data_IF_570653090452
#
_entry.id   IF_570653090452
#
_cell.length_a   1.000
_cell.length_b   1.000
_cell.length_c   1.000
_cell.angle_alpha   90.00
_cell.angle_beta   90.00
_cell.angle_gamma   90.00
#
_symmetry.space_group_name_H-M   'P 1'
#
loop_
_entity.id
_entity.type
_entity.pdbx_description
1 polymer ?
#
# COMPACT_ATOMS: atom_id res chain seq x y z
N UNK A 1 65.31 -8.91 -34.21
CA UNK A 1 64.77 -9.83 -33.25
C UNK A 1 63.49 -9.11 -32.86
N UNK A 2 63.46 -7.74 -32.68
CA UNK A 2 62.87 -7.53 -31.96
C UNK A 2 61.12 -7.01 -32.15
N UNK A 3 60.53 -7.85 -32.60
CA UNK A 3 59.00 -7.70 -33.03
C UNK A 3 58.12 -8.75 -32.78
N UNK A 4 58.58 -10.28 -32.20
CA UNK A 4 58.07 -11.00 -32.09
C UNK A 4 57.59 -11.50 -30.39
N UNK A 5 57.81 -10.20 -29.93
CA UNK A 5 57.94 -10.60 -28.25
C UNK A 5 56.22 -9.41 -27.98
N UNK A 6 56.41 -8.05 -28.85
CA UNK A 6 55.59 -7.13 -28.31
C UNK A 6 54.00 -7.70 -28.78
N UNK A 7 54.18 -8.45 -29.87
CA UNK A 7 52.67 -9.23 -30.95
C UNK A 7 52.42 -10.24 -29.15
N UNK A 8 53.23 -10.81 -28.51
CA UNK A 8 53.14 -12.35 -28.12
C UNK A 8 52.59 -11.50 -26.82
N UNK A 9 52.79 -9.95 -25.99
CA UNK A 9 52.35 -9.39 -24.83
C UNK A 9 51.18 -8.90 -25.26
N UNK A 10 50.60 -8.57 -26.04
CA UNK A 10 49.38 -8.21 -26.68
C UNK A 10 48.63 -8.66 -26.23
N UNK A 11 48.78 -9.97 -27.06
CA UNK A 11 47.80 -11.15 -26.80
C UNK A 11 47.69 -11.87 -25.50
N UNK A 12 48.81 -11.68 -24.31
CA UNK A 12 48.61 -11.94 -23.74
C UNK A 12 47.97 -10.67 -22.09
N UNK A 13 48.40 -9.94 -22.47
CA UNK A 13 47.32 -8.86 -21.77
C UNK A 13 45.98 -8.71 -22.28
N UNK A 14 45.41 -8.91 -23.29
CA UNK A 14 44.22 -9.07 -24.06
C UNK A 14 43.46 -10.53 -23.41
N UNK A 15 44.20 -11.22 -23.12
CA UNK A 15 43.81 -12.51 -22.50
C UNK A 15 43.16 -12.44 -21.08
N UNK A 16 44.60 -11.96 -20.18
CA UNK A 16 44.26 -11.22 -19.11
C UNK A 16 42.86 -10.62 -18.83
N UNK A 17 42.77 -9.14 -19.35
CA UNK A 17 41.47 -8.50 -19.53
C UNK A 17 40.07 -9.07 -19.65
N UNK A 18 40.38 -10.11 -20.53
CA UNK A 18 39.14 -10.48 -21.37
C UNK A 18 38.53 -11.86 -19.98
N UNK A 19 39.73 -12.27 -19.19
CA UNK A 19 39.71 -13.38 -18.27
C UNK A 19 38.49 -12.10 -17.07
N UNK A 20 39.70 -11.08 -16.85
CA UNK A 20 39.09 -10.27 -16.01
C UNK A 20 37.82 -10.08 -15.52
N UNK A 21 37.08 -9.29 -17.17
CA UNK A 21 35.85 -8.99 -17.59
C UNK A 21 34.57 -10.30 -17.30
N UNK A 22 35.34 -11.37 -17.67
CA UNK A 22 34.31 -12.91 -17.48
C UNK A 22 34.29 -13.23 -16.27
N UNK A 23 35.33 -12.82 -15.28
CA UNK A 23 34.98 -13.29 -13.89
C UNK A 23 34.24 -12.19 -13.62
N UNK A 24 34.01 -10.93 -13.57
CA UNK A 24 33.18 -10.02 -13.03
C UNK A 24 31.64 -10.10 -13.27
N UNK A 25 31.64 -10.41 -14.55
CA UNK A 25 30.23 -10.83 -15.35
C UNK A 25 29.73 -12.14 -14.64
N UNK A 26 30.79 -12.97 -14.22
CA UNK A 26 29.97 -14.42 -13.88
C UNK A 26 29.60 -14.36 -12.19
N UNK A 27 30.56 -13.08 -11.58
CA UNK A 27 29.86 -12.54 -10.16
C UNK A 27 28.91 -11.77 -10.36
N UNK A 28 28.68 -11.14 -11.05
CA UNK A 28 27.65 -9.97 -10.77
C UNK A 28 26.40 -10.58 -11.08
N UNK A 29 26.39 -11.54 -12.70
CA UNK A 29 25.12 -12.71 -12.84
C UNK A 29 24.95 -13.81 -11.16
N UNK A 30 26.14 -14.55 -10.70
CA UNK A 30 25.73 -15.04 -9.49
C UNK A 30 25.36 -14.67 -8.30
N UNK A 31 25.48 -13.43 -8.02
CA UNK A 31 25.29 -12.31 -6.97
C UNK A 31 23.70 -11.84 -7.85
N UNK A 32 23.43 -11.44 -8.61
CA UNK A 32 21.74 -11.35 -8.91
C UNK A 32 21.16 -12.43 -9.12
N UNK A 33 21.74 -13.47 -9.48
CA UNK A 33 20.84 -15.16 -8.90
C UNK A 33 20.46 -14.95 -7.54
N UNK A 34 21.45 -14.90 -6.61
CA UNK A 34 21.56 -15.25 -5.20
C UNK A 34 20.15 -13.98 -4.53
N UNK A 35 20.29 -12.48 -4.93
CA UNK A 35 19.01 -11.67 -5.27
C UNK A 35 18.07 -11.85 -5.26
N UNK A 36 17.43 -12.44 -6.84
CA UNK A 36 16.29 -13.31 -7.11
C UNK A 36 15.88 -14.10 -6.64
N UNK A 37 16.59 -15.29 -5.98
CA UNK A 37 16.09 -15.74 -5.24
C UNK A 37 15.40 -15.76 -3.82
N UNK A 38 16.02 -14.45 -3.36
CA UNK A 38 15.98 -13.80 -1.82
C UNK A 38 14.53 -13.24 -1.78
N UNK A 39 14.16 -12.11 -3.31
CA UNK A 39 13.65 -11.57 -3.66
C UNK A 39 11.98 -12.32 -3.77
N UNK A 40 12.26 -13.68 -4.40
CA UNK A 40 11.23 -14.56 -4.70
C UNK A 40 10.45 -14.92 -3.43
N UNK A 41 11.78 -15.47 -2.82
CA UNK A 41 10.86 -16.01 -1.20
C UNK A 41 10.46 -14.70 -0.10
N UNK A 42 11.13 -13.56 -0.22
CA UNK A 42 10.22 -12.20 0.25
C UNK A 42 8.62 -12.41 -0.08
N UNK A 43 8.93 -12.13 -1.51
CA UNK A 43 7.17 -11.98 -2.12
C UNK A 43 6.74 -13.10 -1.77
N UNK A 44 6.57 -14.20 -1.73
CA UNK A 44 6.32 -15.44 -1.57
C UNK A 44 5.45 -15.08 -0.41
N UNK A 45 6.54 -14.97 1.31
CA UNK A 45 5.67 -15.24 2.44
C UNK A 45 4.98 -13.84 2.16
N UNK A 46 5.20 -12.48 1.51
CA UNK A 46 4.70 -11.52 1.95
C UNK A 46 2.86 -11.71 1.38
N UNK A 47 2.71 -12.69 0.10
CA UNK A 47 1.84 -12.85 -0.67
C UNK A 47 0.93 -14.27 0.65
N UNK A 48 1.24 -15.06 1.46
CA UNK A 48 0.61 -15.25 1.74
C UNK A 48 0.13 -14.62 3.44
N UNK A 49 0.99 -13.94 3.90
CA UNK A 49 0.11 -12.38 4.89
C UNK A 49 -0.49 -12.18 4.36
N UNK A 50 -0.27 -11.66 3.11
CA UNK A 50 -1.59 -10.44 2.48
C UNK A 50 -2.74 -11.28 2.74
N UNK A 51 -2.96 -12.32 2.25
CA UNK A 51 -3.93 -13.15 1.66
C UNK A 51 -4.82 -13.47 3.27
N UNK A 52 -3.85 -13.66 4.17
CA UNK A 52 -4.17 -14.12 5.67
C UNK A 52 -4.75 -12.59 6.28
N UNK A 53 -4.01 -11.92 6.04
CA UNK A 53 -5.01 -10.05 6.50
C UNK A 53 -6.29 -9.60 5.73
N UNK A 54 -6.64 -10.27 4.61
CA UNK A 54 -7.62 -10.13 3.46
C UNK A 54 -8.71 -10.99 4.46
N UNK A 55 -8.25 -12.47 4.54
CA UNK A 55 -9.88 -13.48 5.63
C UNK A 55 -9.64 -12.83 6.78
N UNK A 56 -9.10 -12.87 7.33
CA UNK A 56 -8.98 -12.11 9.06
C UNK A 56 -9.34 -10.67 9.07
N UNK A 57 -9.11 -9.65 8.58
CA UNK A 57 -9.63 -8.27 7.81
C UNK A 57 -11.15 -8.21 7.80
N UNK A 58 -11.73 -8.74 6.28
CA UNK A 58 -12.99 -9.38 5.97
C UNK A 58 -13.96 -9.53 6.86
N UNK A 59 -13.31 -10.98 7.61
CA UNK A 59 -14.03 -11.14 8.87
C UNK A 59 -14.73 -10.63 9.89
N UNK A 60 -13.28 -9.51 10.43
CA UNK A 60 -13.54 -9.15 11.92
C UNK A 60 -13.97 -7.70 10.99
N UNK A 61 -13.94 -6.98 9.90
CA UNK A 61 -14.70 -6.16 10.08
C UNK A 61 -16.37 -6.34 9.50
N UNK A 62 -16.74 -7.76 8.82
CA UNK A 62 -17.81 -8.19 9.16
C UNK A 62 -18.63 -8.30 10.37
N UNK A 63 -17.78 -9.14 11.51
CA UNK A 63 -18.35 -8.99 12.91
C UNK A 63 -18.58 -7.68 13.33
N UNK A 64 -17.50 -6.64 13.09
CA UNK A 64 -18.00 -5.62 13.96
C UNK A 64 -19.05 -4.82 12.93
N UNK A 65 -19.80 -4.74 11.76
CA UNK A 65 -20.74 -4.78 11.86
C UNK A 65 -22.08 -5.49 12.06
N UNK A 66 -21.72 -6.80 12.45
CA UNK A 66 -22.72 -7.49 13.15
C UNK A 66 -23.14 -6.95 14.45
N UNK A 67 -21.77 -6.90 15.51
CA UNK A 67 -22.04 -6.63 16.22
C UNK A 67 -23.07 -5.38 16.71
N UNK A 68 -22.54 -4.22 15.94
CA UNK A 68 -22.67 -3.18 15.97
C UNK A 68 -24.28 -2.54 15.47
N UNK A 69 -24.61 -3.59 14.45
CA UNK A 69 -26.32 -3.85 13.80
C UNK A 69 -26.82 -4.25 15.44
N UNK A 70 -26.43 -4.73 16.43
CA UNK A 70 -27.31 -5.33 17.47
C UNK A 70 -27.97 -3.73 18.31
N UNK A 71 -29.09 -3.77 18.49
CA UNK A 71 -30.33 -2.86 18.93
C UNK A 71 -29.53 -2.02 20.25
N UNK A 72 -29.05 -2.30 20.96
CA UNK A 72 -28.23 -1.70 22.00
C UNK A 72 -27.20 -1.08 21.68
N UNK A 73 -26.74 -0.94 20.19
CA UNK A 73 -25.60 -0.31 20.22
C UNK A 73 -25.62 0.27 18.98
N UNK A 74 -26.71 0.42 17.91
CA UNK A 74 -26.95 0.74 16.93
C UNK A 74 -27.27 2.63 16.55
N UNK A 75 -27.87 2.83 17.88
CA UNK A 75 -28.53 4.45 17.85
C UNK A 75 -27.23 4.85 18.87
N UNK A 76 -25.85 4.65 18.49
CA UNK A 76 -25.22 5.72 19.03
C UNK A 76 -24.37 6.78 18.49
N UNK A 77 -23.67 7.18 18.41
CA UNK A 77 -22.61 8.33 17.49
C UNK A 77 -21.45 7.27 17.37
N UNK A 78 -21.11 6.83 18.00
CA UNK A 78 -19.84 5.42 18.07
C UNK A 78 -20.19 3.97 17.09
N UNK A 79 -21.49 3.99 16.66
CA UNK A 79 -21.76 2.93 15.60
C UNK A 79 -21.66 3.13 14.22
N UNK A 80 -21.85 4.77 13.92
CA UNK A 80 -21.67 5.65 12.38
C UNK A 80 -20.19 5.46 12.67
N UNK A 81 -19.03 5.73 13.36
CA UNK A 81 -17.72 5.97 13.28
C UNK A 81 -17.08 4.59 12.77
N UNK A 82 -17.64 3.20 13.63
CA UNK A 82 -17.27 1.96 13.26
C UNK A 82 -17.84 1.69 12.15
N UNK A 83 -18.98 2.25 11.43
CA UNK A 83 -19.60 1.33 10.62
C UNK A 83 -18.84 2.07 9.63
N UNK A 84 -18.77 3.04 9.29
CA UNK A 84 -17.42 3.74 8.06
C UNK A 84 -16.46 3.52 8.23
N UNK A 85 -16.05 2.90 10.04
CA UNK A 85 -14.45 2.34 9.60
C UNK A 85 -14.65 0.86 9.21
N UNK A 86 -15.21 0.33 9.33
CA UNK A 86 -15.22 -1.07 8.80
C UNK A 86 -15.71 -1.28 7.22
N UNK A 87 -16.13 -0.38 6.58
CA UNK A 87 -16.50 -0.33 5.25
C UNK A 87 -15.18 0.25 4.28
N UNK A 88 -14.56 1.39 5.23
CA UNK A 88 -13.03 1.72 4.81
C UNK A 88 -11.80 0.55 4.74
N UNK A 89 -12.12 -0.43 6.07
CA UNK A 89 -11.24 -1.19 5.92
C UNK A 89 -11.14 -2.11 5.26
N UNK A 90 -12.35 -2.53 4.60
CA UNK A 90 -12.96 -3.51 3.77
C UNK A 90 -12.38 -2.98 2.11
N UNK A 91 -12.66 -1.64 2.03
CA UNK A 91 -12.37 -1.34 0.78
C UNK A 91 -10.54 -1.15 0.98
N UNK A 92 -10.37 -0.84 1.98
CA UNK A 92 -8.42 -1.08 1.74
C UNK A 92 -7.77 -2.82 1.18
N UNK A 93 -8.85 -3.38 1.87
CA UNK A 93 -8.17 -5.36 1.81
C UNK A 93 -8.51 -5.64 0.38
N UNK A 94 -9.78 -5.09 -0.43
CA UNK A 94 -10.32 -4.84 -1.15
C UNK A 94 -9.47 -4.26 -2.55
N UNK A 95 -8.55 -2.55 -2.05
CA UNK A 95 -7.71 -2.20 -3.42
C UNK A 95 -6.64 -2.93 -3.19
N UNK A 96 -5.80 -3.54 -1.75
CA UNK A 96 -4.39 -3.92 -1.69
C UNK A 96 -4.62 -5.35 -2.12
N UNK A 97 -5.75 -6.16 -2.30
CA UNK A 97 -5.94 -7.17 -3.18
C UNK A 97 -5.60 -7.24 -4.85
N UNK A 98 -6.65 -6.12 -5.30
CA UNK A 98 -6.67 -5.86 -6.17
C UNK A 98 -5.35 -5.04 -7.08
N UNK A 99 -4.38 -4.61 -6.30
CA UNK A 99 -3.41 -3.97 -6.54
C UNK A 99 -2.11 -5.43 -7.02
N UNK A 100 -2.02 -5.57 -6.04
CA UNK A 100 -1.56 -6.95 -5.86
C UNK A 100 -1.83 -7.98 -7.38
N UNK A 101 -2.88 -8.71 -7.43
CA UNK A 101 -3.24 -9.38 -8.85
C UNK A 101 -3.16 -8.61 -10.02
N UNK A 102 -2.96 -7.34 -9.89
CA UNK A 102 -2.57 -6.24 -10.74
C UNK A 102 -1.26 -6.26 -11.43
N UNK A 103 -0.46 -6.12 -10.19
CA UNK A 103 1.03 -6.62 -10.25
C UNK A 103 1.93 -7.73 -10.52
N UNK A 104 0.95 -9.02 -10.38
CA UNK A 104 1.48 -10.44 -10.53
C UNK A 104 0.72 -10.68 -11.96
N UNK A 105 -0.27 -10.30 -12.77
CA UNK A 105 -0.86 -10.89 -13.96
C UNK A 105 -0.44 -10.02 -15.15
N UNK A 106 0.51 -9.25 -15.30
CA UNK A 106 0.71 -7.85 -16.09
C UNK A 106 -0.41 -7.53 -16.57
N UNK A 107 -1.44 -7.20 -16.08
CA UNK A 107 -2.73 -6.87 -16.74
C UNK A 107 -2.78 -5.26 -16.99
N UNK A 108 -2.67 -5.03 -18.22
CA UNK A 108 -2.59 -4.01 -19.19
C UNK A 108 -3.57 -2.89 -18.61
N UNK A 109 -3.45 -1.73 -18.27
CA UNK A 109 -3.27 -0.32 -18.73
C UNK A 109 -3.95 0.98 -18.32
N UNK A 110 -4.78 0.84 -17.05
CA UNK A 110 -5.35 2.32 -17.12
C UNK A 110 -5.56 2.35 -15.26
N UNK A 111 -5.87 1.17 -14.84
CA UNK A 111 -6.93 1.17 -13.54
C UNK A 111 -5.80 0.71 -12.42
N UNK A 112 -4.26 0.88 -12.76
CA UNK A 112 -3.29 0.68 -11.63
C UNK A 112 -3.08 1.99 -10.80
N UNK A 113 -3.13 3.02 -11.92
CA UNK A 113 -3.08 4.44 -10.81
C UNK A 113 -4.18 5.07 -10.20
N UNK A 114 -5.74 4.38 -10.73
CA UNK A 114 -6.47 4.59 -9.83
C UNK A 114 -6.72 3.69 -8.39
N UNK A 115 -6.36 2.34 -9.15
CA UNK A 115 -6.22 1.66 -7.86
C UNK A 115 -5.26 1.63 -7.29
N UNK A 116 -3.78 2.51 -6.78
CA UNK A 116 -3.34 2.94 -6.08
C UNK A 116 -3.32 4.17 -5.10
N UNK A 117 -3.91 5.28 -6.08
CA UNK A 117 -4.58 6.08 -5.40
C UNK A 117 -5.68 5.88 -4.46
N UNK A 118 -7.07 5.17 -5.12
CA UNK A 118 -7.81 4.49 -3.93
C UNK A 118 -7.51 3.42 -2.95
N UNK A 119 -6.58 3.05 -2.96
CA UNK A 119 -5.82 2.30 -1.99
C UNK A 119 -5.53 3.20 -1.00
N UNK A 120 -4.13 4.49 -1.42
CA UNK A 120 -3.59 5.32 -0.40
C UNK A 120 -4.99 6.15 0.06
N UNK A 121 -6.35 6.38 -0.40
CA UNK A 121 -7.11 7.35 -0.23
C UNK A 121 -7.66 6.49 0.87
N UNK A 122 -8.35 5.24 0.82
CA UNK A 122 -8.69 4.24 1.81
C UNK A 122 -8.25 4.35 3.07
N UNK A 123 -7.05 3.89 3.10
CA UNK A 123 -5.32 4.00 4.35
C UNK A 123 -5.87 4.64 4.74
N UNK A 124 -5.74 6.34 4.37
CA UNK A 124 -5.33 7.45 5.24
C UNK A 124 -6.95 7.94 5.68
N UNK A 125 -7.88 7.37 4.97
CA UNK A 125 -9.25 8.01 6.05
C UNK A 125 -10.13 6.95 6.69
N UNK A 126 -9.17 5.50 6.73
CA UNK A 126 -9.39 4.83 7.63
C UNK A 126 -8.60 5.07 9.05
N UNK A 127 -7.96 5.51 9.08
CA UNK A 127 -6.15 5.96 10.12
C UNK A 127 -7.20 7.80 10.81
N UNK A 128 -7.76 8.10 9.59
CA UNK A 128 -8.24 9.18 10.17
C UNK A 128 -9.75 8.84 11.17
N UNK A 129 -10.27 7.82 10.69
CA UNK A 129 -11.54 7.97 11.25
C UNK A 129 -11.44 7.13 12.69
N UNK A 130 -10.31 6.28 12.75
CA UNK A 130 -9.95 5.89 14.08
C UNK A 130 -9.56 6.82 15.03
N UNK A 131 -8.61 7.96 14.73
CA UNK A 131 -8.09 8.97 15.11
C UNK A 131 -9.82 9.80 16.00
N UNK A 132 -10.79 10.23 15.43
CA UNK A 132 -11.94 10.46 15.54
C UNK A 132 -12.80 9.70 16.36
N UNK A 133 -12.88 8.36 15.99
CA UNK A 133 -13.05 6.95 16.98
C UNK A 133 -12.20 7.44 18.45
N UNK A 134 -11.31 7.87 18.48
CA UNK A 134 -10.41 8.07 19.22
C UNK A 134 -10.81 9.03 20.66
N UNK A 135 -10.75 10.15 19.59
CA UNK A 135 -11.14 11.47 20.29
C UNK A 135 -12.53 11.49 20.37
N UNK A 136 -13.66 10.75 20.06
CA UNK A 136 -14.60 10.68 20.74
C UNK A 136 -15.01 10.18 22.32
N UNK A 137 -14.11 8.85 22.23
CA UNK A 137 -14.16 8.13 23.12
C UNK A 137 -13.07 8.90 24.48
N UNK A 138 -12.26 9.82 24.13
CA UNK A 138 -11.75 10.05 25.25
C UNK A 138 -12.74 11.95 25.51
N UNK A 139 -13.14 12.26 24.82
CA UNK A 139 -14.15 13.15 25.70
C UNK A 139 -15.96 12.15 25.90
N UNK A 140 -16.23 11.65 25.49
CA UNK A 140 -16.88 10.64 26.63
C UNK A 140 -16.58 10.18 27.93
N UNK A 141 -15.24 10.04 27.88
CA UNK A 141 -14.96 10.08 29.32
C UNK A 141 -14.68 11.11 30.65
N UNK A 142 -13.66 11.77 29.80
CA UNK A 142 -13.60 13.13 29.94
C UNK A 142 -14.35 14.23 30.22
N UNK A 143 -15.40 14.33 29.90
CA UNK A 143 -16.49 15.51 29.91
C UNK A 143 -17.90 15.19 28.99
N UNK A 144 -18.25 13.94 30.37
CA UNK A 144 -20.30 13.68 30.09
C UNK A 144 -20.91 15.00 29.77
N UNK A 145 -20.72 15.71 29.95
CA UNK A 145 -21.69 17.16 29.85
C UNK A 145 -21.37 17.40 28.38
N UNK A 146 -20.11 17.30 27.51
CA UNK A 146 -19.50 17.60 26.32
C UNK A 146 -20.41 16.77 25.46
N UNK A 147 -19.86 15.24 26.10
CA UNK A 147 -20.36 14.14 25.01
C UNK A 147 -22.05 13.98 25.03
N UNK A 148 -22.48 14.34 25.68
CA UNK A 148 -24.07 14.49 25.35
C UNK A 148 -24.34 15.68 24.66
N UNK A 149 -23.94 16.53 24.04
CA UNK A 149 -23.84 17.65 22.95
C UNK A 149 -23.15 17.08 21.69
N UNK A 150 -21.80 16.83 21.55
CA UNK A 150 -21.33 16.54 20.24
C UNK A 150 -21.63 15.14 20.08
N UNK A 151 -21.53 13.92 20.91
CA UNK A 151 -21.73 12.92 20.68
C UNK A 151 -23.27 12.23 19.67
N UNK A 152 -23.83 13.20 19.26
CA UNK A 152 -25.12 12.98 18.61
C UNK A 152 -24.62 12.28 16.95
N UNK A 153 -25.61 11.43 16.43
CA UNK A 153 -25.99 10.33 15.47
C UNK A 153 -25.39 11.58 14.37
N UNK A 154 -26.10 12.78 14.35
CA UNK A 154 -26.16 13.59 13.01
C UNK A 154 -24.58 14.20 12.94
N UNK A 155 -24.07 14.58 14.34
CA UNK A 155 -22.62 15.46 13.96
C UNK A 155 -21.62 14.39 13.69
N UNK A 156 -21.89 13.18 13.76
CA UNK A 156 -20.66 11.84 13.77
C UNK A 156 -21.26 11.75 12.09
N UNK A 157 -22.31 11.82 11.88
CA UNK A 157 -22.51 11.51 9.89
C UNK A 157 -21.70 13.05 9.10
N UNK A 158 -21.98 13.96 10.22
CA UNK A 158 -21.74 15.02 9.28
C UNK A 158 -19.81 15.65 9.55
N UNK A 159 -19.43 15.07 10.68
CA UNK A 159 -17.78 15.02 11.11
C UNK A 159 -17.63 13.75 9.91
N UNK A 160 -17.44 12.34 9.58
CA UNK A 160 -17.35 11.42 8.61
C UNK A 160 -17.55 12.03 7.22
N UNK A 161 -18.53 13.11 6.78
CA UNK A 161 -18.85 13.76 5.40
C UNK A 161 -17.44 14.65 5.10
N UNK A 162 -17.70 15.79 6.48
CA UNK A 162 -16.14 16.48 6.19
C UNK A 162 -14.85 15.84 6.10
N UNK A 163 -14.86 14.97 6.91
CA UNK A 163 -13.66 13.73 7.19
C UNK A 163 -13.07 13.12 5.55
N UNK A 164 -14.32 12.45 5.19
CA UNK A 164 -13.60 11.79 3.68
C UNK A 164 -13.70 13.02 2.53
N UNK A 165 -14.51 14.03 2.69
CA UNK A 165 -13.99 15.29 1.72
C UNK A 165 -12.60 15.75 2.21
N UNK A 166 -12.10 16.35 3.11
CA UNK A 166 -10.91 16.23 3.76
C UNK A 166 -9.48 15.44 2.89
N UNK A 167 -9.78 14.11 3.16
CA UNK A 167 -8.70 13.33 3.00
C UNK A 167 -8.77 13.12 1.41
N UNK A 168 -9.86 12.96 0.96
CA UNK A 168 -10.22 13.15 -0.42
C UNK A 168 -9.32 14.25 -1.58
N UNK A 169 -9.08 15.91 -1.01
CA UNK A 169 -8.63 16.75 -1.18
C UNK A 169 -6.89 16.61 -0.96
N UNK A 170 -7.07 16.50 0.40
CA UNK A 170 -5.53 16.08 0.46
C UNK A 170 -4.85 14.75 0.03
N UNK A 171 -5.30 13.74 -0.46
CA UNK A 171 -4.64 12.68 -1.30
C UNK A 171 -4.46 13.15 -2.61
N UNK A 172 -5.56 13.73 -3.14
CA UNK A 172 -5.28 14.56 -4.87
C UNK A 172 -4.38 15.51 -4.61
N UNK A 173 -4.15 16.10 -3.83
CA UNK A 173 -2.90 17.43 -4.12
C UNK A 173 -1.85 17.07 -4.26
N UNK A 174 -1.14 15.81 -3.72
CA UNK A 174 0.47 15.57 -3.22
C UNK A 174 0.51 14.52 -4.91
N UNK A 175 -0.90 13.37 -5.06
CA UNK A 175 -0.88 12.43 -6.16
C UNK A 175 0.00 12.71 -7.47
N UNK A 176 -0.11 13.83 -8.36
CA UNK A 176 0.17 14.04 -9.75
C UNK A 176 1.88 14.60 -9.31
N UNK A 177 1.64 14.90 -8.29
CA UNK A 177 3.51 15.41 -8.12
C UNK A 177 4.14 14.26 -7.90
N UNK A 178 3.90 13.09 -6.99
CA UNK A 178 4.52 11.97 -6.43
C UNK A 178 4.55 10.98 -7.45
N UNK A 179 3.55 10.89 -7.95
CA UNK A 179 3.33 9.67 -9.09
C UNK A 179 3.02 10.14 -10.58
N UNK A 180 3.99 9.90 -11.72
CA UNK A 180 3.83 9.92 -12.91
C UNK A 180 3.38 8.53 -13.62
N UNK A 181 2.35 9.06 -14.48
CA UNK A 181 1.74 8.23 -15.46
C UNK A 181 3.07 7.80 -16.72
N UNK A 182 3.01 6.89 -16.69
CA UNK A 182 4.06 6.59 -17.93
C UNK A 182 3.41 5.51 -19.06
N UNK A 183 2.93 6.71 -19.71
CA UNK A 183 1.97 6.20 -20.76
C UNK A 183 2.80 5.51 -22.02
N UNK A 184 4.05 4.97 -21.58
CA UNK A 184 4.65 3.93 -22.86
C UNK A 184 4.66 2.41 -22.17
N UNK A 185 4.43 1.99 -20.91
CA UNK A 185 4.22 1.36 -20.14
C UNK A 185 2.84 1.10 -19.47
N UNK A 186 2.06 1.75 -19.66
CA UNK A 186 1.02 2.35 -18.54
C UNK A 186 0.94 1.99 -17.34
N UNK A 187 2.12 1.97 -16.51
CA UNK A 187 2.46 2.15 -15.30
C UNK A 187 2.24 3.33 -14.45
N UNK A 188 1.73 3.61 -13.25
CA UNK A 188 1.77 3.96 -11.99
C UNK A 188 3.50 4.51 -11.79
N UNK A 189 4.10 4.45 -11.70
CA UNK A 189 5.60 5.39 -11.00
C UNK A 189 5.94 5.97 -10.22
N UNK A 190 6.34 5.93 -9.04
CA UNK A 190 7.12 6.96 -8.65
C UNK A 190 7.73 7.99 -9.03
N UNK A 191 7.59 9.49 -8.91
CA UNK A 191 8.76 10.59 -9.42
C UNK A 191 9.64 10.36 -9.21
N UNK A 192 11.09 9.99 -9.96
CA UNK A 192 12.36 9.92 -9.61
C UNK A 192 12.60 11.17 -9.52
#
# INVERSE_FOLDING_TARGET
MHENNTHSFITLNNKHDNNHSLINNLNDTSKRAEIDEFVRQVDYWVEIIQCCMVLFGVLGNGLALIVINHHSLRNTSSSVFITYLAIFDSLVLIAHLTYSVIWHRYLVFLSSCVVVYLRDFFTLTSVWIMVIITIERYIAVHSPFLAKRFCTIEHARHSMYTLIFLTFVFSSLPFPLVYTININEIACNLRE
#
